data_IF_597156900490
#
_entry.id   IF_597156900490
#
_cell.length_a   1.000
_cell.length_b   1.000
_cell.length_c   1.000
_cell.angle_alpha   90.00
_cell.angle_beta   90.00
_cell.angle_gamma   90.00
#
_symmetry.space_group_name_H-M   'P 1'
#
loop_
_entity.id
_entity.type
_entity.pdbx_description
1 polymer ?
#
# COMPACT_ATOMS: atom_id res chain seq x y z
N UNK A 1 2.74 37.08 15.80
CA UNK A 1 2.59 37.11 14.52
C UNK A 1 1.86 35.59 13.99
N UNK A 2 0.86 36.04 13.67
CA UNK A 2 0.14 35.05 12.76
C UNK A 2 0.43 34.75 11.64
N UNK A 3 1.39 33.45 11.04
CA UNK A 3 2.02 33.38 10.11
C UNK A 3 0.51 32.59 9.28
N UNK A 4 0.09 33.40 8.38
CA UNK A 4 -0.94 33.05 7.34
C UNK A 4 0.41 32.49 6.45
N UNK A 5 0.26 30.83 6.35
CA UNK A 5 0.65 30.09 5.38
C UNK A 5 -0.40 29.91 4.50
N UNK A 6 -0.44 30.12 3.20
CA UNK A 6 -2.03 29.89 2.18
C UNK A 6 -3.41 30.39 2.54
N UNK A 7 -3.16 31.17 3.35
CA UNK A 7 -4.30 31.38 3.53
C UNK A 7 -5.31 30.54 4.73
N UNK A 8 -5.13 29.85 5.05
CA UNK A 8 -5.45 28.55 6.40
C UNK A 8 -5.13 29.53 7.75
N UNK A 9 -6.30 29.14 8.82
CA UNK A 9 -5.32 29.58 10.06
C UNK A 9 -5.05 28.29 10.40
N UNK A 10 -3.94 28.58 10.83
CA UNK A 10 -3.40 27.28 12.10
C UNK A 10 -4.24 27.19 13.52
N UNK A 11 -5.14 28.43 14.03
CA UNK A 11 -6.04 28.42 15.09
C UNK A 11 -7.45 28.00 14.97
N UNK A 12 -7.62 27.44 14.19
CA UNK A 12 -8.92 26.54 14.15
C UNK A 12 -9.55 25.66 15.56
N UNK A 13 -10.28 25.48 16.10
CA UNK A 13 -10.87 24.98 17.06
C UNK A 13 -10.80 23.70 17.01
N UNK A 14 -10.31 22.85 18.07
CA UNK A 14 -10.32 21.40 17.72
C UNK A 14 -12.18 20.97 17.55
N UNK A 15 -12.33 19.73 16.50
CA UNK A 15 -13.70 19.34 17.08
C UNK A 15 -14.68 18.98 18.25
N UNK A 16 -13.55 19.27 18.80
CA UNK A 16 -14.15 18.92 20.81
C UNK A 16 -14.92 20.14 21.34
N UNK A 17 -13.74 21.72 20.74
CA UNK A 17 -14.09 23.18 21.20
C UNK A 17 -15.24 23.03 20.38
N UNK A 18 -15.60 22.63 19.35
CA UNK A 18 -16.65 22.93 18.27
C UNK A 18 -18.13 21.99 19.05
N UNK A 19 -18.59 21.34 19.61
CA UNK A 19 -19.05 20.76 20.41
C UNK A 19 -19.88 21.52 21.08
N UNK A 20 -21.56 21.58 20.80
CA UNK A 20 -22.64 22.04 21.26
C UNK A 20 -23.74 20.97 22.09
N UNK A 21 -24.22 20.78 23.03
CA UNK A 21 -25.32 19.96 23.44
C UNK A 21 -26.23 20.19 22.45
N UNK A 22 -26.76 18.64 21.66
CA UNK A 22 -28.13 18.85 21.02
C UNK A 22 -27.61 19.45 19.13
N UNK A 23 -26.58 19.53 19.04
CA UNK A 23 -25.99 20.12 17.79
C UNK A 23 -26.03 18.62 17.43
N UNK A 24 -26.80 17.80 17.03
CA UNK A 24 -26.50 16.44 16.06
C UNK A 24 -26.59 16.36 14.51
N UNK A 25 -26.11 16.01 13.58
CA UNK A 25 -26.37 16.57 12.55
C UNK A 25 -26.71 14.82 11.72
N UNK A 26 -26.90 13.91 12.36
CA UNK A 26 -27.12 12.79 12.15
C UNK A 26 -28.16 11.77 12.53
N UNK A 27 -29.47 11.48 12.26
CA UNK A 27 -30.16 10.58 13.13
C UNK A 27 -30.27 9.10 12.16
N UNK A 28 -29.28 8.31 12.87
CA UNK A 28 -29.32 6.84 12.34
C UNK A 28 -30.91 6.34 12.55
N UNK A 29 -31.59 5.83 10.91
CA UNK A 29 -33.13 5.33 11.34
C UNK A 29 -32.91 4.10 12.26
N UNK A 30 -33.75 4.09 12.70
CA UNK A 30 -34.69 2.86 14.02
C UNK A 30 -34.38 1.68 13.10
N UNK A 31 -33.08 1.02 13.16
CA UNK A 31 -32.60 -0.70 13.16
C UNK A 31 -33.62 -1.12 13.36
N UNK A 32 -34.39 -2.09 12.77
CA UNK A 32 -35.17 -3.43 12.76
C UNK A 32 -34.61 -3.97 13.03
N UNK A 33 -33.36 -4.06 14.55
CA UNK A 33 -32.51 -5.13 15.07
C UNK A 33 -33.72 -5.05 16.16
N UNK A 34 -33.47 -6.22 17.04
CA UNK A 34 -34.57 -6.26 18.56
C UNK A 34 -33.88 -5.64 19.42
N UNK A 35 -34.14 -4.97 20.49
CA UNK A 35 -33.32 -3.86 21.15
C UNK A 35 -32.97 -4.95 22.05
N UNK A 36 -31.84 -4.99 21.94
CA UNK A 36 -30.74 -5.99 23.08
C UNK A 36 -30.00 -4.75 24.04
N UNK A 37 -29.81 -5.48 25.31
CA UNK A 37 -29.31 -4.91 26.28
C UNK A 37 -28.02 -5.11 26.14
N UNK A 38 -26.30 -4.15 26.54
CA UNK A 38 -25.31 -4.51 26.46
C UNK A 38 -24.95 -5.53 28.07
N UNK A 39 -25.45 -5.43 28.50
CA UNK A 39 -25.37 -5.91 30.00
C UNK A 39 -25.51 -7.78 29.57
N UNK A 40 -26.90 -8.07 28.64
CA UNK A 40 -27.06 -9.49 28.46
C UNK A 40 -26.14 -9.82 27.11
N UNK A 41 -25.14 -9.42 26.75
CA UNK A 41 -24.39 -9.49 25.74
C UNK A 41 -22.94 -9.84 26.15
N UNK A 42 -22.51 -8.88 27.32
CA UNK A 42 -21.48 -8.75 27.25
C UNK A 42 -20.76 -8.83 28.81
N UNK A 43 -20.09 -9.41 29.74
CA UNK A 43 -19.80 -9.25 30.79
C UNK A 43 -19.27 -8.07 31.35
N UNK A 44 -19.67 -7.67 32.18
CA UNK A 44 -19.72 -5.87 33.14
C UNK A 44 -18.54 -5.70 32.80
N UNK A 45 -17.46 -6.11 33.14
CA UNK A 45 -16.06 -5.69 33.03
C UNK A 45 -15.72 -5.04 30.98
N UNK A 46 -16.70 -5.60 30.37
CA UNK A 46 -16.24 -5.16 28.96
C UNK A 46 -17.14 -3.98 28.75
N UNK A 47 -17.73 -3.50 29.51
CA UNK A 47 -19.38 -2.33 29.34
C UNK A 47 -18.69 -1.03 30.01
N UNK A 48 -18.85 0.17 29.37
CA UNK A 48 -17.78 0.99 29.84
C UNK A 48 -19.03 1.70 30.83
N UNK A 49 -18.41 2.09 31.73
CA UNK A 49 -19.32 2.50 33.11
C UNK A 49 -20.19 4.29 32.77
N UNK A 50 -19.19 4.57 31.78
CA UNK A 50 -19.79 6.42 30.82
C UNK A 50 -19.76 6.45 29.51
N UNK A 51 -20.51 6.87 28.93
CA UNK A 51 -20.62 7.17 27.01
C UNK A 51 -18.95 7.55 27.01
N UNK A 52 -18.89 7.36 26.06
CA UNK A 52 -17.54 7.96 25.33
C UNK A 52 -17.78 9.61 25.22
N UNK A 53 -16.73 10.38 25.52
CA UNK A 53 -17.29 12.36 25.23
C UNK A 53 -16.94 12.60 23.69
N UNK A 54 -17.92 11.81 22.80
CA UNK A 54 -17.81 12.11 21.28
C UNK A 54 -18.70 13.87 21.55
N UNK A 55 -17.41 14.34 20.46
CA UNK A 55 -18.32 15.80 19.80
C UNK A 55 -19.96 15.87 19.23
N UNK A 56 -20.78 16.58 20.06
CA UNK A 56 -21.99 16.80 18.94
C UNK A 56 -22.05 18.33 18.08
N UNK A 57 -21.83 17.71 17.06
CA UNK A 57 -21.40 18.25 16.08
C UNK A 57 -21.97 18.53 14.54
N UNK A 58 -22.73 19.27 13.76
CA UNK A 58 -23.35 19.13 12.74
C UNK A 58 -22.83 18.68 11.73
N UNK A 59 -23.48 17.78 10.57
CA UNK A 59 -22.36 17.38 9.33
C UNK A 59 -21.34 18.17 8.98
N UNK A 60 -21.81 19.15 8.85
CA UNK A 60 -21.47 20.72 8.05
C UNK A 60 -20.11 21.28 8.24
N UNK A 61 -20.22 21.11 9.64
CA UNK A 61 -19.22 21.43 10.73
C UNK A 61 -18.20 20.52 10.73
N UNK A 62 -18.47 19.42 10.92
CA UNK A 62 -17.41 17.86 10.39
C UNK A 62 -16.95 17.66 9.40
N UNK A 63 -17.48 18.30 8.00
CA UNK A 63 -17.15 18.20 6.90
C UNK A 63 -16.29 19.13 6.68
N UNK A 64 -16.45 20.87 6.92
CA UNK A 64 -15.80 21.89 7.05
C UNK A 64 -14.58 21.90 8.18
N UNK A 65 -14.46 20.89 8.52
CA UNK A 65 -13.31 21.49 9.74
C UNK A 65 -12.43 20.05 9.60
N UNK A 66 -12.70 19.06 9.02
CA UNK A 66 -11.74 17.89 8.34
C UNK A 66 -11.14 18.29 7.00
N UNK A 67 -11.84 18.68 6.02
CA UNK A 67 -11.34 19.49 5.05
C UNK A 67 -10.40 20.49 5.09
N UNK A 68 -10.50 21.48 5.98
CA UNK A 68 -9.89 22.83 6.34
C UNK A 68 -8.30 21.87 6.68
N UNK A 69 -8.16 20.95 7.91
CA UNK A 69 -7.25 20.16 8.32
C UNK A 69 -6.69 19.42 7.24
N UNK A 70 -7.20 18.60 6.32
CA UNK A 70 -6.61 18.04 5.06
C UNK A 70 -6.08 19.23 4.08
N UNK A 71 -6.19 20.26 3.85
CA UNK A 71 -5.64 21.33 2.90
C UNK A 71 -3.99 21.88 4.17
N UNK A 72 -3.84 21.37 5.41
CA UNK A 72 -2.60 21.55 6.01
C UNK A 72 -1.75 21.05 5.76
N UNK A 73 -2.00 19.92 5.37
CA UNK A 73 -1.17 18.50 4.75
C UNK A 73 -1.27 18.58 3.19
N UNK A 74 -0.29 18.29 2.67
CA UNK A 74 0.44 17.98 1.31
C UNK A 74 -0.65 16.63 0.69
N UNK A 75 -0.99 17.13 -0.61
CA UNK A 75 -1.76 15.44 -0.78
C UNK A 75 -1.68 16.27 -2.58
N UNK A 76 -1.78 14.25 -3.02
CA UNK A 76 -1.79 14.20 -4.65
C UNK A 76 -2.66 15.05 -5.90
N UNK A 77 -3.81 15.67 -5.14
CA UNK A 77 -4.91 16.17 -5.83
C UNK A 77 -4.54 17.75 -5.79
N UNK A 78 -3.45 18.10 -4.79
CA UNK A 78 -3.09 19.48 -4.69
C UNK A 78 -2.03 20.11 -5.71
N UNK A 79 -0.99 19.07 -5.51
CA UNK A 79 0.32 19.05 -6.22
C UNK A 79 1.09 17.80 -6.32
N UNK A 80 1.87 17.87 -6.56
CA UNK A 80 3.47 17.09 -7.24
C UNK A 80 3.65 16.60 -5.53
N UNK A 81 3.27 15.20 -5.06
CA UNK A 81 3.91 14.54 -3.69
C UNK A 81 5.46 14.21 -3.98
N UNK A 82 6.71 14.33 -3.53
CA UNK A 82 7.76 14.41 -3.73
C UNK A 82 8.36 13.32 -2.35
N UNK A 83 7.69 12.41 -2.52
CA UNK A 83 8.44 11.85 -1.17
C UNK A 83 9.18 10.50 -1.84
N UNK A 84 10.24 9.96 -1.41
CA UNK A 84 11.46 9.05 -1.50
C UNK A 84 10.76 7.75 -2.31
N UNK A 85 10.78 6.80 -1.37
CA UNK A 85 10.26 5.48 -1.35
C UNK A 85 8.77 5.72 -1.38
N UNK A 86 8.08 6.44 -0.92
CA UNK A 86 6.16 6.09 -1.55
C UNK A 86 6.23 7.44 -2.03
N UNK A 87 6.62 7.72 -3.35
CA UNK A 87 5.92 8.88 -3.80
C UNK A 87 5.30 8.82 -4.15
N UNK A 88 3.90 9.38 -4.07
CA UNK A 88 1.94 9.12 -3.86
C UNK A 88 2.45 9.55 -5.81
N UNK A 89 1.42 9.10 -6.41
CA UNK A 89 1.53 9.49 -7.77
C UNK A 89 -0.16 9.47 -7.83
N UNK A 90 -0.48 10.87 -8.57
CA UNK A 90 -1.45 11.42 -9.22
C UNK A 90 -2.40 9.97 -9.78
N UNK A 91 -3.79 9.60 -8.61
CA UNK A 91 -5.03 8.30 -9.57
C UNK A 91 -5.66 8.91 -10.05
N UNK A 92 -5.99 8.82 -11.50
CA UNK A 92 -7.14 8.97 -11.93
C UNK A 92 -8.26 8.93 -11.12
N UNK A 93 -9.53 10.05 -11.15
CA UNK A 93 -10.17 9.74 -10.50
C UNK A 93 -11.68 8.53 -11.43
N UNK A 94 -11.38 8.62 -12.04
CA UNK A 94 -11.92 7.15 -13.41
C UNK A 94 -11.38 5.92 -12.49
N UNK A 95 -10.55 5.53 -11.95
CA UNK A 95 -9.62 4.59 -11.68
C UNK A 95 -10.52 4.17 -10.36
N UNK A 96 -10.75 4.66 -9.49
CA UNK A 96 -11.66 4.30 -8.11
C UNK A 96 -13.10 4.34 -8.57
N UNK A 97 -13.71 5.29 -9.49
CA UNK A 97 -15.36 4.95 -10.24
C UNK A 97 -14.90 3.54 -10.63
N UNK A 98 -14.40 3.07 -11.59
CA UNK A 98 -14.91 1.89 -12.34
C UNK A 98 -14.34 0.96 -11.27
N UNK A 99 -13.11 1.20 -10.20
CA UNK A 99 -13.12 -0.11 -9.26
C UNK A 99 -14.03 -0.04 -7.84
N UNK A 100 -14.87 1.18 -7.90
CA UNK A 100 -16.35 0.76 -6.86
C UNK A 100 -16.67 -0.15 -7.85
N UNK A 101 -17.31 -0.10 -8.98
CA UNK A 101 -18.51 -1.27 -9.83
C UNK A 101 -18.79 -2.60 -8.91
N UNK A 102 -19.76 -3.03 -8.57
CA UNK A 102 -19.92 -4.02 -8.51
C UNK A 102 -19.34 -5.34 -8.63
N UNK A 103 -19.47 -5.26 -10.02
CA UNK A 103 -18.69 -6.35 -10.39
C UNK A 103 -17.19 -6.57 -10.51
N UNK A 104 -16.57 -5.34 -9.68
CA UNK A 104 -15.02 -5.56 -9.30
C UNK A 104 -14.86 -5.75 -7.49
N UNK A 105 -15.64 -5.03 -7.06
CA UNK A 105 -15.80 -5.10 -5.79
C UNK A 105 -16.16 -6.52 -5.08
N UNK A 106 -17.18 -7.06 -5.59
CA UNK A 106 -17.92 -8.26 -4.99
C UNK A 106 -17.17 -9.82 -5.32
N UNK A 107 -15.98 -9.20 -6.31
CA UNK A 107 -15.39 -10.81 -6.55
C UNK A 107 -14.94 -11.75 -5.87
N UNK A 108 -15.05 -13.08 -5.69
CA UNK A 108 -14.30 -13.51 -4.46
C UNK A 108 -13.61 -14.54 -5.51
N UNK A 109 -12.47 -14.85 -4.72
CA UNK A 109 -11.17 -15.31 -5.34
C UNK A 109 -11.38 -16.81 -5.39
N UNK A 110 -12.60 -17.49 -4.62
CA UNK A 110 -12.62 -18.80 -5.11
C UNK A 110 -14.46 -18.96 -6.33
N UNK A 111 -14.22 -17.59 -6.93
CA UNK A 111 -15.62 -17.66 -7.90
C UNK A 111 -15.16 -18.31 -9.37
N UNK A 112 -15.82 -19.16 -9.98
CA UNK A 112 -15.79 -20.09 -10.99
C UNK A 112 -15.23 -18.82 -11.93
N UNK A 113 -13.93 -19.34 -12.60
CA UNK A 113 -13.32 -18.58 -13.90
C UNK A 113 -13.94 -17.88 -15.17
N UNK A 114 -15.12 -18.53 -15.29
CA UNK A 114 -15.96 -18.51 -16.44
C UNK A 114 -16.85 -16.90 -16.03
N UNK A 115 -16.83 -16.83 -14.89
CA UNK A 115 -17.71 -15.36 -14.51
C UNK A 115 -17.01 -14.12 -14.13
N UNK A 116 -15.31 -14.45 -14.22
CA UNK A 116 -14.73 -12.96 -13.77
C UNK A 116 -13.75 -13.09 -15.20
N UNK A 117 -14.26 -13.44 -16.95
CA UNK A 117 -13.27 -13.39 -17.79
C UNK A 117 -12.97 -11.78 -17.66
N UNK A 118 -13.78 -11.16 -17.42
CA UNK A 118 -13.46 -9.26 -17.36
C UNK A 118 -12.11 -8.91 -16.79
N UNK A 119 -12.44 -9.36 -15.41
CA UNK A 119 -11.73 -9.34 -14.47
C UNK A 119 -9.85 -9.97 -14.77
N UNK A 120 -10.40 -10.71 -15.50
CA UNK A 120 -8.86 -11.73 -16.04
C UNK A 120 -8.19 -11.10 -17.34
N UNK A 121 -9.04 -10.81 -17.87
CA UNK A 121 -8.64 -10.16 -19.29
C UNK A 121 -7.95 -8.64 -19.16
N UNK A 122 -8.45 -7.71 -18.01
CA UNK A 122 -8.09 -6.63 -17.58
C UNK A 122 -6.43 -6.78 -16.72
N UNK A 123 -6.65 -7.90 -16.11
CA UNK A 123 -5.16 -8.00 -15.46
C UNK A 123 -4.10 -8.69 -16.33
N UNK A 124 -4.81 -9.40 -17.20
CA UNK A 124 -3.71 -9.83 -18.51
C UNK A 124 -3.23 -8.49 -19.62
N UNK A 125 -4.15 -7.80 -19.27
CA UNK A 125 -3.68 -6.51 -20.19
C UNK A 125 -3.07 -5.62 -19.75
N UNK A 126 -3.21 -4.81 -17.84
CA UNK A 126 -1.96 -4.54 -17.73
C UNK A 126 -0.64 -5.12 -17.66
N UNK A 127 -0.76 -6.83 -17.01
CA UNK A 127 0.48 -7.49 -16.61
C UNK A 127 1.33 -7.42 -18.42
N UNK A 128 0.28 -7.03 -19.58
CA UNK A 128 1.21 -7.09 -20.61
C UNK A 128 2.37 -6.00 -20.98
N UNK A 129 0.96 -4.56 -20.53
CA UNK A 129 1.56 -2.95 -20.42
C UNK A 129 3.06 -2.45 -19.75
N UNK A 130 2.65 -3.37 -18.37
CA UNK A 130 4.04 -3.77 -17.55
C UNK A 130 5.34 -4.27 -17.72
N UNK A 131 4.89 -5.38 -18.96
CA UNK A 131 5.97 -6.08 -19.26
C UNK A 131 6.80 -4.76 -20.63
N UNK A 132 5.99 -4.29 -21.18
CA UNK A 132 6.40 -3.12 -22.20
C UNK A 132 6.93 -2.17 -21.53
N UNK A 133 6.69 -1.36 -20.31
CA UNK A 133 6.96 -0.55 -19.89
C UNK A 133 8.43 -0.43 -18.92
N UNK A 134 8.37 -1.66 -18.35
CA UNK A 134 9.63 -2.32 -17.58
C UNK A 134 10.99 -2.97 -18.53
N UNK A 135 10.25 -3.29 -19.53
CA UNK A 135 11.18 -3.83 -20.18
C UNK A 135 11.22 -5.63 -19.98
N UNK A 136 10.75 -5.85 -19.26
CA UNK A 136 11.02 -7.48 -18.33
C UNK A 136 10.11 -8.47 -19.35
N UNK A 137 10.89 -9.91 -19.41
CA UNK A 137 9.98 -11.02 -19.65
C UNK A 137 8.90 -10.86 -19.57
N UNK A 138 8.75 -10.79 -18.01
CA UNK A 138 7.35 -11.20 -17.14
C UNK A 138 6.90 -10.86 -16.41
N UNK A 139 6.02 -10.36 -16.05
CA UNK A 139 5.42 -9.33 -14.52
C UNK A 139 4.14 -10.30 -14.31
N UNK A 140 4.53 -10.52 -12.66
CA UNK A 140 3.07 -11.05 -11.68
C UNK A 140 2.69 -9.67 -10.92
N UNK A 141 1.36 -9.74 -11.21
CA UNK A 141 0.69 -8.68 -9.98
C UNK A 141 0.13 -9.28 -8.91
N UNK A 142 0.55 -10.47 -8.24
CA UNK A 142 0.59 -11.15 -6.94
C UNK A 142 0.95 -10.48 -5.64
N UNK A 143 1.86 -9.47 -6.01
CA UNK A 143 2.22 -8.62 -4.94
C UNK A 143 1.64 -7.63 -4.34
N UNK A 144 0.86 -7.42 -3.34
CA UNK A 144 0.06 -6.68 -3.05
C UNK A 144 0.24 -4.91 -2.17
N UNK A 145 1.74 -5.19 -2.26
CA UNK A 145 2.58 -4.13 -1.64
C UNK A 145 3.82 -3.77 -1.95
N UNK A 146 4.73 -2.53 -1.95
CA UNK A 146 6.16 -2.58 -2.38
C UNK A 146 6.42 -3.70 -1.54
N UNK A 147 6.77 -3.70 -0.30
CA UNK A 147 7.42 -5.16 0.61
C UNK A 147 6.81 -6.63 -0.09
N UNK A 148 5.82 -6.59 -0.66
CA UNK A 148 5.56 -8.00 -1.24
C UNK A 148 6.18 -8.48 -2.59
N UNK A 149 6.61 -7.36 -3.25
CA UNK A 149 7.25 -7.19 -4.21
C UNK A 149 8.66 -7.31 -4.06
N UNK A 150 9.39 -7.00 -2.99
CA UNK A 150 10.32 -6.88 -2.43
C UNK A 150 10.63 -8.44 -2.01
N UNK A 151 10.00 -9.23 -1.42
CA UNK A 151 9.81 -10.47 -1.11
C UNK A 151 10.07 -11.59 -1.89
N UNK A 152 8.60 -10.99 -3.08
CA UNK A 152 9.04 -12.26 -4.31
C UNK A 152 10.18 -11.89 -5.51
N UNK A 153 10.75 -10.56 -5.47
CA UNK A 153 11.99 -10.28 -6.23
C UNK A 153 13.11 -10.99 -5.23
N UNK A 154 13.31 -11.26 -4.01
CA UNK A 154 14.47 -12.32 -2.97
C UNK A 154 14.01 -13.60 -3.32
N UNK A 155 12.72 -14.11 -3.16
CA UNK A 155 12.90 -15.59 -3.48
C UNK A 155 12.89 -16.11 -4.65
N UNK A 156 12.40 -15.16 -5.96
CA UNK A 156 13.00 -15.70 -7.22
C UNK A 156 14.43 -15.35 -7.42
N UNK A 157 15.36 -14.78 -6.95
CA UNK A 157 17.15 -14.76 -6.87
C UNK A 157 17.10 -15.98 -6.21
N UNK A 158 16.95 -16.11 -4.89
CA UNK A 158 16.91 -17.39 -4.33
C UNK A 158 16.86 -18.90 -4.70
N UNK A 159 15.74 -18.54 -4.93
CA UNK A 159 15.30 -19.86 -6.10
C UNK A 159 16.30 -19.90 -7.60
N UNK A 160 16.90 -19.26 -8.50
CA UNK A 160 17.70 -19.40 -9.41
C UNK A 160 19.43 -19.44 -8.45
N UNK A 161 19.37 -19.32 -7.61
CA UNK A 161 20.69 -19.52 -6.72
C UNK A 161 20.69 -20.91 -6.93
N UNK A 162 19.87 -21.49 -5.78
CA UNK A 162 19.26 -23.05 -5.91
C UNK A 162 19.04 -24.31 -6.89
N UNK A 163 18.94 -23.59 -7.68
CA UNK A 163 18.88 -24.19 -8.67
C UNK A 163 19.61 -24.39 -9.52
N UNK A 164 21.29 -23.21 -9.22
CA UNK A 164 22.57 -23.56 -10.18
C UNK A 164 23.17 -24.15 -9.32
N UNK A 165 22.43 -24.59 -8.30
CA UNK A 165 23.43 -25.30 -6.82
C UNK A 165 24.72 -24.11 -6.56
N UNK A 166 24.31 -23.16 -6.92
CA UNK A 166 25.37 -21.82 -6.29
C UNK A 166 24.85 -21.61 -4.44
N UNK A 167 25.07 -22.49 -3.73
CA UNK A 167 24.90 -22.29 -2.49
C UNK A 167 25.44 -21.30 -1.40
N UNK A 168 26.86 -21.00 -2.33
CA UNK A 168 27.47 -19.40 -1.82
C UNK A 168 26.95 -18.61 -1.51
N UNK A 169 26.26 -18.10 -2.15
CA UNK A 169 25.43 -16.97 -2.45
C UNK A 169 24.60 -16.35 -1.11
N UNK A 170 25.18 -16.53 0.36
CA UNK A 170 24.57 -15.74 1.30
C UNK A 170 24.27 -14.29 1.74
N UNK A 171 24.91 -13.93 1.21
CA UNK A 171 24.53 -12.43 1.47
C UNK A 171 23.90 -11.49 0.77
N UNK A 172 23.55 -10.20 1.35
CA UNK A 172 22.38 -9.59 0.89
C UNK A 172 23.38 -8.08 1.28
N UNK A 173 23.94 -7.12 0.25
CA UNK A 173 24.28 -5.55 0.54
C UNK A 173 23.11 -5.13 0.39
N UNK A 174 22.63 -3.83 1.28
CA UNK A 174 21.93 -2.79 1.48
C UNK A 174 22.36 -1.75 2.07
N UNK A 175 22.16 -1.13 1.22
CA UNK A 175 22.53 0.58 1.72
C UNK A 175 22.26 0.97 2.89
N UNK A 176 22.87 1.67 3.88
CA UNK A 176 22.69 2.05 4.99
C UNK A 176 21.28 3.08 5.20
N UNK A 177 21.28 3.87 4.02
CA UNK A 177 20.14 4.26 3.77
C UNK A 177 18.63 3.72 3.20
N UNK A 178 19.09 2.67 3.34
CA UNK A 178 18.16 2.04 2.93
C UNK A 178 16.24 2.18 3.79
N UNK A 179 15.60 1.76 2.78
CA UNK A 179 13.86 1.87 3.77
C UNK A 179 14.31 0.41 4.12
N UNK A 180 13.89 0.53 5.59
CA UNK A 180 13.38 -0.51 6.65
C UNK A 180 13.19 -1.90 6.11
N UNK A 181 12.41 -1.75 4.73
CA UNK A 181 11.65 -2.91 4.33
C UNK A 181 13.12 -3.99 3.22
N UNK A 182 13.87 -3.24 3.25
CA UNK A 182 15.13 -4.27 2.05
C UNK A 182 15.93 -5.40 3.18
N UNK A 183 16.11 -4.57 4.45
CA UNK A 183 17.13 -5.91 5.15
C UNK A 183 16.08 -6.55 5.79
N UNK A 184 15.01 -5.95 6.30
CA UNK A 184 13.59 -7.05 7.16
C UNK A 184 13.41 -7.71 6.18
N UNK A 185 13.72 -8.15 4.09
CA UNK A 185 13.46 -8.89 3.31
C UNK A 185 14.45 -9.52 3.48
N UNK A 186 15.62 -9.44 3.26
CA UNK A 186 16.80 -10.28 3.18
C UNK A 186 16.98 -10.83 4.36
N UNK A 187 16.94 -10.81 5.63
CA UNK A 187 16.43 -11.48 6.84
C UNK A 187 15.39 -12.69 6.51
N UNK A 188 14.36 -12.57 6.04
CA UNK A 188 13.23 -12.96 6.39
C UNK A 188 13.43 -14.75 5.06
N UNK A 189 14.44 -14.44 4.36
CA UNK A 189 14.62 -14.59 3.04
C UNK A 189 15.64 -16.08 3.38
N UNK A 190 15.24 -16.81 4.26
CA UNK A 190 16.07 -17.99 4.84
C UNK A 190 17.45 -17.48 5.51
N UNK A 191 17.31 -16.47 6.71
CA UNK A 191 18.41 -16.04 7.42
C UNK A 191 19.75 -15.39 6.76
N UNK A 192 19.51 -14.48 5.66
CA UNK A 192 20.63 -14.45 4.69
C UNK A 192 21.06 -13.32 5.63
N UNK A 193 22.64 -13.58 5.48
CA UNK A 193 23.50 -12.07 5.78
C UNK A 193 23.58 -11.01 5.73
N UNK A 194 22.84 -9.72 6.07
CA UNK A 194 22.88 -8.48 5.85
C UNK A 194 23.80 -7.95 5.74
N UNK A 195 24.44 -7.14 4.85
CA UNK A 195 25.66 -6.51 4.98
C UNK A 195 25.34 -4.80 4.65
N UNK A 196 25.32 -3.81 5.55
CA UNK A 196 24.73 -2.76 5.12
C UNK A 196 26.19 -1.96 4.80
N UNK A 197 26.23 -1.25 3.82
CA UNK A 197 27.33 -0.36 2.83
C UNK A 197 26.80 1.03 2.99
N UNK A 198 27.71 1.79 3.10
CA UNK A 198 27.20 3.04 2.29
C UNK A 198 26.74 3.21 0.93
N UNK A 199 25.49 4.08 1.23
CA UNK A 199 24.56 3.91 -0.23
C UNK A 199 25.43 4.46 -1.51
N UNK A 200 26.66 5.43 -1.50
CA UNK A 200 27.30 5.14 -2.26
C UNK A 200 27.88 3.88 -3.14
N UNK A 201 28.17 3.09 -2.67
CA UNK A 201 28.93 1.75 -2.90
C UNK A 201 27.79 0.99 -3.60
N UNK A 202 26.46 0.81 -2.83
CA UNK A 202 25.50 -0.53 -3.52
C UNK A 202 25.34 0.09 -5.02
N UNK A 203 24.89 2.11 -4.83
CA UNK A 203 24.85 2.63 -6.33
C UNK A 203 25.24 1.70 -7.61
N UNK A 204 26.26 1.64 -7.54
CA UNK A 204 27.54 1.49 -8.39
C UNK A 204 27.53 -0.63 -8.64
N UNK A 205 27.08 -1.00 -7.43
CA UNK A 205 26.99 -2.46 -7.58
C UNK A 205 25.85 -2.88 -8.08
N UNK A 206 24.33 -2.11 -7.68
CA UNK A 206 23.41 -2.45 -8.12
C UNK A 206 23.38 -2.51 -9.53
N UNK A 207 24.14 -1.56 -10.21
CA UNK A 207 23.58 -1.33 -12.09
C UNK A 207 24.60 -1.94 -12.38
N UNK A 208 25.78 -2.58 -11.46
CA UNK A 208 26.59 -3.88 -12.31
C UNK A 208 25.87 -5.23 -12.26
N UNK A 209 25.39 -5.22 -11.32
CA UNK A 209 24.80 -7.02 -10.58
C UNK A 209 23.69 -6.83 -12.00
N UNK A 210 22.58 -5.49 -11.82
CA UNK A 210 21.36 -6.14 -12.87
C UNK A 210 21.71 -6.45 -14.11
N UNK A 211 23.03 -5.71 -14.92
CA UNK A 211 23.60 -5.61 -16.13
C UNK A 211 23.79 -6.69 -16.25
N UNK A 212 24.90 -7.48 -15.18
CA UNK A 212 25.63 -8.58 -15.23
C UNK A 212 24.72 -9.83 -15.46
N UNK A 213 23.17 -9.68 -14.43
CA UNK A 213 21.85 -10.95 -14.54
C UNK A 213 21.27 -10.51 -16.04
N UNK A 214 21.31 -9.40 -16.27
CA UNK A 214 20.27 -8.96 -17.94
C UNK A 214 21.50 -9.49 -18.99
N UNK A 215 22.74 -10.04 -18.88
CA UNK A 215 23.80 -10.39 -19.96
C UNK A 215 23.73 -12.02 -19.70
N UNK A 216 23.32 -12.22 -18.46
CA UNK A 216 23.16 -14.08 -17.68
C UNK A 216 21.96 -14.23 -18.75
N UNK A 217 21.12 -13.56 -18.33
CA UNK A 217 19.91 -14.51 -18.86
C UNK A 217 19.81 -14.03 -20.53
N UNK A 218 20.17 -13.08 -20.81
CA UNK A 218 20.21 -13.03 -22.68
C UNK A 218 21.06 -14.43 -23.44
N UNK A 219 22.25 -14.35 -22.78
CA UNK A 219 22.99 -15.50 -23.39
C UNK A 219 22.58 -16.82 -23.35
N UNK A 220 21.54 -17.00 -22.24
CA UNK A 220 21.01 -18.73 -21.90
C UNK A 220 19.66 -18.51 -22.02
N UNK A 221 19.08 -17.68 -23.39
CA UNK A 221 17.46 -17.84 -24.34
C UNK A 221 17.59 -19.22 -24.98
N UNK A 222 18.92 -19.55 -25.52
CA UNK A 222 18.93 -21.06 -26.22
C UNK A 222 18.54 -21.99 -25.74
N UNK A 223 18.32 -22.19 -24.27
CA UNK A 223 17.96 -23.46 -23.22
C UNK A 223 16.73 -24.01 -22.72
N UNK A 224 16.10 -22.84 -23.15
CA UNK A 224 14.30 -22.97 -21.80
C UNK A 224 13.49 -23.62 -22.93
N UNK A 225 14.01 -24.30 -24.00
CA UNK A 225 12.55 -24.60 -24.87
C UNK A 225 12.52 -26.25 -24.89
N UNK A 226 13.33 -26.97 -24.08
CA UNK A 226 13.41 -27.82 -23.59
C UNK A 226 13.53 -29.10 -22.63
N UNK A 227 12.66 -28.61 -21.63
CA UNK A 227 11.52 -28.92 -20.43
C UNK A 227 10.56 -28.77 -20.19
#
# INVERSE_FOLDING_TARGET
MSSRLSGYRLDDALIFEKSRAGHTGYEILAEEIPDFTLQAMFPEAYIRSQDAELPEVPEVDVVRHYTNLSKLNHSVDNGFYPLGSCTMKYNPKLNEAVAALEGFQQIHPYQPESSIQGALALMYALQEALKVVSGMDAVTLQPAAGAHGEYTGMRMIYAYHQDRRDFKRKKVIVPDSAHGTNPATAVVNDGRAVVHAPAYFVNVATVIIARAMQDAISTNRGDWRAH
#
